data_IF_428630662122
#
_entry.id   IF_428630662122
#
_cell.length_a   1.000
_cell.length_b   1.000
_cell.length_c   1.000
_cell.angle_alpha   90.00
_cell.angle_beta   90.00
_cell.angle_gamma   90.00
#
_symmetry.space_group_name_H-M   'P 1'
#
loop_
_entity.id
_entity.type
_entity.pdbx_description
1 polymer ?
#
# COMPACT_ATOMS: atom_id res chain seq x y z
N UNK A 1 37.77 1.89 -62.57
CA UNK A 1 36.32 1.11 -62.98
C UNK A 1 36.50 0.16 -63.80
N UNK A 2 36.64 -1.36 -62.91
CA UNK A 2 36.04 -2.57 -63.13
C UNK A 2 35.95 -3.19 -62.81
N UNK A 3 35.28 -3.49 -61.68
CA UNK A 3 34.80 -4.60 -60.21
C UNK A 3 34.86 -6.09 -61.13
N UNK A 4 35.38 -6.77 -60.02
CA UNK A 4 34.94 -7.94 -60.34
C UNK A 4 33.99 -8.83 -59.65
N UNK A 5 33.54 -10.00 -60.91
CA UNK A 5 32.16 -10.58 -60.91
C UNK A 5 31.63 -11.64 -59.87
N UNK A 6 31.22 -11.36 -58.62
CA UNK A 6 30.96 -12.13 -58.14
C UNK A 6 29.61 -13.44 -58.47
N UNK A 7 30.48 -14.53 -59.05
CA UNK A 7 29.56 -15.96 -58.90
C UNK A 7 27.89 -15.85 -58.23
N UNK A 8 26.71 -16.09 -58.79
CA UNK A 8 25.29 -16.61 -57.75
C UNK A 8 25.92 -17.94 -57.86
N UNK A 9 25.39 -18.69 -56.62
CA UNK A 9 25.10 -20.52 -56.67
C UNK A 9 23.31 -19.61 -56.59
N UNK A 10 22.80 -20.48 -57.76
CA UNK A 10 21.56 -20.37 -58.22
C UNK A 10 21.08 -21.99 -56.74
N UNK A 11 20.90 -21.66 -56.04
CA UNK A 11 20.21 -23.02 -54.77
C UNK A 11 18.63 -23.65 -54.94
N UNK A 12 18.25 -24.36 -54.99
CA UNK A 12 17.14 -24.87 -55.34
C UNK A 12 16.30 -25.06 -54.59
N UNK A 13 14.93 -24.94 -54.85
CA UNK A 13 13.37 -25.08 -54.12
C UNK A 13 13.33 -26.61 -54.61
N UNK A 14 13.33 -27.16 -53.28
CA UNK A 14 12.67 -27.91 -53.09
C UNK A 14 12.56 -28.67 -51.65
N UNK A 15 11.54 -28.62 -51.05
CA UNK A 15 11.45 -29.29 -49.43
C UNK A 15 12.42 -29.56 -48.22
N UNK A 16 11.61 -28.74 -47.18
CA UNK A 16 11.53 -29.28 -46.02
C UNK A 16 10.97 -27.97 -45.09
N UNK A 17 9.28 -28.52 -44.63
CA UNK A 17 8.76 -27.82 -43.78
C UNK A 17 9.71 -27.22 -42.70
N UNK A 18 9.67 -25.67 -43.27
CA UNK A 18 9.83 -25.08 -41.42
C UNK A 18 8.75 -24.42 -40.87
N UNK A 19 8.85 -25.37 -39.53
CA UNK A 19 7.46 -25.20 -38.57
C UNK A 19 7.97 -23.52 -37.75
N UNK A 20 7.10 -22.45 -38.43
CA UNK A 20 7.42 -21.47 -37.60
C UNK A 20 6.81 -21.69 -36.21
N UNK A 21 8.42 -21.48 -35.27
CA UNK A 21 8.27 -21.33 -34.02
C UNK A 21 6.82 -19.96 -33.56
N UNK A 22 5.87 -19.76 -33.53
CA UNK A 22 4.38 -19.40 -32.58
C UNK A 22 5.12 -19.80 -31.15
N UNK A 23 5.65 -18.99 -30.56
CA UNK A 23 5.55 -19.37 -29.19
C UNK A 23 3.85 -20.12 -29.08
N UNK A 24 3.74 -21.24 -28.95
CA UNK A 24 2.71 -22.36 -28.29
C UNK A 24 2.61 -22.10 -26.87
N UNK A 25 1.87 -21.32 -26.36
CA UNK A 25 2.18 -20.92 -24.87
C UNK A 25 1.95 -22.83 -24.51
N UNK A 26 3.19 -23.22 -23.69
CA UNK A 26 3.54 -24.12 -23.13
C UNK A 26 2.59 -24.61 -22.34
N UNK A 27 1.29 -25.64 -22.21
CA UNK A 27 0.27 -25.55 -21.57
C UNK A 27 0.98 -25.52 -20.16
N UNK A 28 0.31 -24.56 -19.31
CA UNK A 28 0.98 -24.65 -18.20
C UNK A 28 0.21 -26.26 -17.48
N UNK A 29 0.44 -26.76 -16.80
CA UNK A 29 0.25 -28.12 -16.46
C UNK A 29 -0.72 -27.87 -15.28
N UNK A 30 -2.05 -27.54 -15.98
CA UNK A 30 -3.41 -27.79 -15.51
C UNK A 30 -3.94 -29.26 -15.36
N UNK A 31 -2.98 -30.38 -15.30
CA UNK A 31 -3.71 -31.77 -15.15
C UNK A 31 -4.01 -32.11 -14.43
N UNK A 32 -3.42 -31.42 -12.98
CA UNK A 32 -3.95 -31.84 -11.72
C UNK A 32 -4.78 -31.18 -11.39
N UNK A 33 -6.01 -30.77 -11.18
CA UNK A 33 -6.36 -29.71 -9.74
C UNK A 33 -5.92 -29.70 -8.52
N UNK A 34 -5.07 -29.05 -7.81
CA UNK A 34 -4.85 -28.77 -6.79
C UNK A 34 -5.69 -28.94 -5.35
N UNK A 35 -6.93 -28.02 -5.98
CA UNK A 35 -7.58 -27.27 -5.21
C UNK A 35 -9.24 -27.38 -5.50
N UNK A 36 -10.40 -28.06 -4.78
CA UNK A 36 -11.66 -27.81 -5.12
C UNK A 36 -12.13 -26.63 -5.90
N UNK A 37 -11.65 -25.34 -5.46
CA UNK A 37 -12.16 -23.82 -6.57
C UNK A 37 -11.52 -23.92 -7.88
N UNK A 38 -10.34 -25.09 -7.71
CA UNK A 38 -9.77 -24.86 -9.51
C UNK A 38 -10.74 -26.04 -10.40
N UNK A 39 -11.04 -26.98 -9.79
CA UNK A 39 -12.09 -27.91 -9.87
C UNK A 39 -13.38 -27.61 -10.70
N UNK A 40 -13.81 -26.48 -9.66
CA UNK A 40 -15.04 -25.78 -9.94
C UNK A 40 -14.72 -24.31 -11.10
N UNK A 41 -13.56 -23.60 -11.09
CA UNK A 41 -13.40 -22.88 -11.88
C UNK A 41 -13.02 -23.72 -13.91
N UNK A 42 -12.78 -24.82 -13.63
CA UNK A 42 -12.08 -25.55 -15.03
C UNK A 42 -14.24 -25.54 -15.54
N UNK A 43 -14.92 -26.48 -14.22
CA UNK A 43 -16.28 -26.95 -14.27
C UNK A 43 -16.95 -25.19 -15.12
N UNK A 44 -16.94 -24.18 -14.57
CA UNK A 44 -17.47 -22.83 -15.43
C UNK A 44 -16.62 -22.44 -16.70
N UNK A 45 -15.79 -22.93 -16.93
CA UNK A 45 -15.05 -22.63 -17.96
C UNK A 45 -15.72 -23.56 -19.27
N UNK A 46 -15.97 -24.88 -18.88
CA UNK A 46 -16.17 -25.60 -19.77
C UNK A 46 -17.60 -25.38 -20.23
N UNK A 47 -18.35 -25.37 -19.31
CA UNK A 47 -19.86 -24.87 -19.21
C UNK A 47 -20.30 -23.39 -20.19
N UNK A 48 -19.35 -22.58 -20.16
CA UNK A 48 -19.74 -21.20 -21.12
C UNK A 48 -19.20 -21.46 -22.24
N UNK A 49 -17.94 -22.75 -22.36
CA UNK A 49 -17.53 -23.07 -24.04
C UNK A 49 -19.08 -23.95 -24.52
N UNK A 50 -19.44 -24.49 -23.80
CA UNK A 50 -20.77 -25.59 -24.23
C UNK A 50 -21.85 -24.65 -24.67
N UNK A 51 -21.87 -23.76 -23.62
CA UNK A 51 -23.15 -22.86 -24.74
C UNK A 51 -22.34 -22.06 -25.29
N UNK A 52 -21.27 -21.82 -26.43
CA UNK A 52 -20.93 -21.04 -27.26
C UNK A 52 -20.62 -19.26 -26.69
N UNK A 53 -20.37 -19.18 -25.36
CA UNK A 53 -20.37 -18.03 -24.83
C UNK A 53 -19.09 -17.78 -24.48
N UNK A 54 -18.20 -16.45 -25.07
CA UNK A 54 -16.75 -15.93 -24.83
C UNK A 54 -17.14 -15.49 -23.29
N UNK A 55 -15.69 -16.69 -22.83
CA UNK A 55 -15.15 -16.66 -21.55
C UNK A 55 -14.59 -15.06 -20.78
N UNK A 56 -15.12 -13.96 -21.26
CA UNK A 56 -14.88 -12.62 -20.79
C UNK A 56 -14.88 -12.32 -19.32
N UNK A 57 -14.18 -11.84 -18.92
CA UNK A 57 -14.22 -11.65 -16.99
C UNK A 57 -15.83 -11.38 -16.46
N UNK A 58 -16.95 -10.91 -17.53
CA UNK A 58 -18.03 -10.22 -16.87
C UNK A 58 -18.98 -11.78 -16.82
N UNK A 59 -18.75 -12.48 -18.03
CA UNK A 59 -19.46 -13.57 -18.11
C UNK A 59 -19.10 -15.01 -17.14
N UNK A 60 -17.74 -14.91 -16.94
CA UNK A 60 -17.44 -15.87 -16.76
C UNK A 60 -18.10 -15.44 -15.01
N UNK A 61 -17.87 -14.49 -14.60
CA UNK A 61 -18.23 -14.12 -13.38
C UNK A 61 -19.46 -14.19 -13.03
N UNK A 62 -20.68 -13.96 -13.81
CA UNK A 62 -21.92 -14.33 -14.02
C UNK A 62 -22.55 -15.34 -14.02
N UNK A 63 -21.82 -16.92 -14.49
CA UNK A 63 -21.80 -18.26 -14.56
C UNK A 63 -21.03 -18.69 -13.65
N UNK A 64 -19.90 -18.05 -13.19
CA UNK A 64 -19.30 -18.55 -11.88
C UNK A 64 -20.02 -18.29 -10.17
N UNK A 65 -20.68 -17.61 -10.36
CA UNK A 65 -22.11 -17.36 -9.37
C UNK A 65 -23.55 -18.03 -9.40
N UNK A 66 -23.73 -18.05 -10.70
CA UNK A 66 -25.07 -18.71 -11.15
C UNK A 66 -24.89 -20.32 -11.07
N UNK A 67 -23.60 -20.97 -11.34
CA UNK A 67 -23.31 -22.33 -10.86
C UNK A 67 -22.79 -22.68 -9.36
N UNK A 68 -22.57 -21.53 -8.83
CA UNK A 68 -22.00 -21.87 -7.14
C UNK A 68 -23.47 -22.27 -6.45
N UNK A 69 -24.54 -21.62 -7.03
CA UNK A 69 -26.18 -22.07 -6.14
C UNK A 69 -26.29 -23.12 -6.09
N UNK A 70 -25.94 -23.83 -7.22
CA UNK A 70 -26.04 -25.41 -7.45
C UNK A 70 -25.19 -26.22 -6.72
N UNK A 71 -24.36 -25.89 -6.29
CA UNK A 71 -23.22 -26.61 -5.59
C UNK A 71 -23.53 -27.02 -4.42
N UNK A 72 -22.76 -27.80 -3.28
CA UNK A 72 -22.89 -28.32 -2.20
C UNK A 72 -22.73 -26.89 -1.02
N UNK A 73 -23.30 -26.61 -0.35
CA UNK A 73 -23.10 -25.92 0.77
C UNK A 73 -21.65 -25.52 1.71
N UNK A 74 -21.04 -26.48 1.99
CA UNK A 74 -19.39 -26.81 2.17
C UNK A 74 -18.94 -26.08 0.99
N UNK A 75 -19.02 -26.75 -0.32
CA UNK A 75 -18.00 -25.66 -1.22
C UNK A 75 -18.19 -24.32 -1.53
N UNK A 76 -19.54 -23.62 -1.37
CA UNK A 76 -20.23 -22.78 -1.08
C UNK A 76 -19.44 -21.67 -0.45
N UNK A 77 -19.13 -22.21 0.81
CA UNK A 77 -18.88 -21.28 2.13
C UNK A 77 -17.29 -21.43 1.97
N UNK A 78 -16.54 -22.31 1.33
CA UNK A 78 -15.16 -22.30 0.74
C UNK A 78 -14.66 -21.26 0.09
N UNK A 79 -15.91 -21.17 -1.20
CA UNK A 79 -15.58 -19.97 -2.11
C UNK A 79 -15.80 -18.91 -1.82
N UNK A 80 -17.34 -18.93 -0.91
CA UNK A 80 -16.96 -17.29 -0.15
C UNK A 80 -15.92 -16.43 0.68
N UNK A 81 -15.29 -17.52 1.56
CA UNK A 81 -14.18 -17.50 2.30
C UNK A 81 -13.11 -16.43 1.69
N UNK A 82 -12.73 -17.92 0.52
CA UNK A 82 -11.81 -17.18 -0.43
C UNK A 82 -12.19 -15.78 -1.07
N UNK A 83 -13.27 -15.58 -1.53
CA UNK A 83 -13.25 -14.62 -2.29
C UNK A 83 -13.84 -13.30 -1.13
N UNK A 84 -13.81 -13.54 -0.03
CA UNK A 84 -13.82 -12.41 1.23
C UNK A 84 -12.40 -11.87 1.48
N UNK A 85 -11.67 -12.84 1.70
CA UNK A 85 -10.05 -12.81 1.96
C UNK A 85 -9.73 -12.06 0.66
N UNK A 86 -10.09 -12.26 -0.52
CA UNK A 86 -9.40 -11.44 -1.71
C UNK A 86 -10.09 -9.83 -1.66
N UNK A 87 -11.08 -9.78 -1.45
CA UNK A 87 -11.67 -8.43 -1.82
C UNK A 87 -11.31 -7.55 -0.58
N UNK A 88 -10.94 -8.16 0.73
CA UNK A 88 -10.78 -7.09 1.43
C UNK A 88 -9.69 -6.42 2.08
N UNK A 89 -8.51 -7.06 1.53
CA UNK A 89 -7.09 -6.77 1.56
C UNK A 89 -6.45 -5.49 1.02
N UNK A 90 -6.89 -4.54 0.32
CA UNK A 90 -5.94 -3.71 0.07
C UNK A 90 -6.89 -2.05 0.10
N UNK A 91 -7.88 -2.08 -0.31
CA UNK A 91 -8.35 -1.10 0.08
C UNK A 91 -8.69 -0.70 1.71
N UNK A 92 -8.90 -1.48 2.49
CA UNK A 92 -9.53 -1.10 3.80
C UNK A 92 -7.78 -0.87 4.59
N UNK A 93 -6.98 -1.62 4.56
CA UNK A 93 -5.88 -1.77 4.64
C UNK A 93 -4.98 -0.47 4.30
N UNK A 94 -4.94 -0.14 3.16
CA UNK A 94 -4.64 1.55 3.11
C UNK A 94 -5.44 2.69 3.78
N UNK A 95 -7.18 2.30 4.26
CA UNK A 95 -7.88 3.29 5.10
C UNK A 95 -7.31 2.86 6.52
N UNK A 96 -6.97 1.91 6.90
CA UNK A 96 -6.48 1.96 8.55
C UNK A 96 -4.95 2.43 8.31
N UNK A 97 -4.26 2.73 7.30
CA UNK A 97 -2.53 3.23 7.31
C UNK A 97 -3.00 4.76 7.41
N UNK A 98 -4.27 5.46 6.18
CA UNK A 98 -4.32 6.83 6.76
C UNK A 98 -4.98 7.58 7.49
N UNK A 99 -5.23 6.53 8.45
CA UNK A 99 -6.19 6.81 9.93
C UNK A 99 -5.38 6.92 10.93
N UNK A 100 -4.30 5.84 10.91
CA UNK A 100 -3.22 5.64 11.64
C UNK A 100 -2.24 6.97 11.78
N UNK A 101 -1.57 7.03 10.08
CA UNK A 101 -1.24 8.33 10.20
C UNK A 101 -1.85 10.05 10.32
N UNK A 102 -2.94 9.98 10.28
CA UNK A 102 -3.71 10.87 10.62
C UNK A 102 -3.66 11.58 12.03
N UNK A 103 -3.80 10.46 12.92
CA UNK A 103 -3.88 9.94 14.49
C UNK A 103 -1.94 10.97 14.82
N UNK A 104 -1.34 10.12 13.83
CA UNK A 104 0.10 10.36 14.25
C UNK A 104 0.62 11.89 14.06
N UNK A 105 0.03 12.20 12.91
CA UNK A 105 0.31 13.66 12.34
C UNK A 105 -0.22 14.88 13.88
N UNK A 106 -1.52 14.39 14.27
CA UNK A 106 -2.39 14.78 15.33
C UNK A 106 -1.76 15.07 16.58
N UNK A 107 -1.10 14.07 16.99
CA UNK A 107 -0.24 13.98 18.04
C UNK A 107 1.11 14.55 18.14
N UNK A 108 1.78 14.47 17.31
CA UNK A 108 2.94 15.56 16.56
C UNK A 108 2.68 17.10 16.69
N UNK A 109 1.41 17.28 15.96
CA UNK A 109 1.23 18.35 16.10
C UNK A 109 0.71 19.44 17.72
N UNK A 110 0.44 18.03 18.66
CA UNK A 110 -0.25 18.37 19.97
C UNK A 110 1.11 18.77 20.89
N UNK A 111 1.96 17.68 20.65
CA UNK A 111 3.86 17.71 21.34
C UNK A 111 4.44 18.95 20.86
N UNK A 112 4.53 19.49 19.10
CA UNK A 112 5.00 20.32 19.14
C UNK A 112 4.41 22.03 19.78
N UNK A 113 3.28 21.93 19.85
CA UNK A 113 2.39 23.09 20.22
C UNK A 113 3.08 23.41 21.60
N UNK A 114 2.97 21.93 22.43
CA UNK A 114 3.38 21.98 23.85
C UNK A 114 5.11 22.56 24.24
N UNK A 115 5.51 22.37 22.77
CA UNK A 115 6.95 22.03 23.15
C UNK A 115 6.98 23.62 23.10
N UNK A 116 6.29 24.07 22.09
CA UNK A 116 6.42 25.72 21.65
C UNK A 116 5.75 26.64 22.67
N UNK A 117 4.93 26.21 23.58
CA UNK A 117 4.35 26.94 24.61
C UNK A 117 5.60 26.59 25.53
N UNK A 118 6.22 25.39 26.51
CA UNK A 118 7.22 25.30 26.87
C UNK A 118 8.31 26.73 26.51
N UNK A 119 9.03 26.07 25.83
CA UNK A 119 9.92 27.28 25.26
C UNK A 119 9.70 28.73 25.34
N UNK A 120 8.32 29.42 24.99
CA UNK A 120 7.95 30.76 25.55
C UNK A 120 7.82 30.64 26.74
N UNK A 121 7.59 29.54 27.88
CA UNK A 121 7.59 30.54 29.28
C UNK A 121 9.05 30.34 29.87
N UNK A 122 9.60 29.29 29.33
CA UNK A 122 11.11 28.94 29.70
C UNK A 122 11.82 30.72 29.48
N UNK A 123 11.77 31.31 28.28
CA UNK A 123 12.12 32.19 27.33
C UNK A 123 11.03 33.40 28.78
N UNK A 124 10.26 33.64 28.85
CA UNK A 124 9.84 34.43 30.08
C UNK A 124 10.24 34.50 31.10
N UNK A 125 10.70 33.28 31.98
CA UNK A 125 11.38 32.70 32.86
C UNK A 125 12.48 33.44 33.17
N UNK A 126 13.70 33.29 32.04
CA UNK A 126 14.96 33.59 31.69
C UNK A 126 15.07 35.40 31.50
N UNK A 127 13.72 36.25 31.04
CA UNK A 127 13.69 37.28 30.88
C UNK A 127 13.27 37.63 32.61
N UNK A 128 12.41 37.00 33.05
CA UNK A 128 12.14 37.57 34.43
C UNK A 128 13.53 37.48 35.77
N UNK A 129 14.04 36.57 35.43
CA UNK A 129 15.46 36.61 36.24
C UNK A 129 16.71 37.13 35.59
N UNK A 130 16.61 37.30 34.40
CA UNK A 130 17.61 38.59 33.89
C UNK A 130 17.28 40.19 34.48
N UNK A 131 16.03 40.52 34.77
CA UNK A 131 15.39 41.57 35.16
C UNK A 131 15.66 41.98 36.57
N UNK A 132 15.07 40.55 37.38
CA UNK A 132 15.51 40.75 38.70
C UNK A 132 16.93 40.55 39.07
N UNK A 133 18.02 40.05 38.85
CA UNK A 133 19.22 39.88 38.69
C UNK A 133 20.05 41.82 38.96
N UNK A 134 19.21 42.02 37.21
CA UNK A 134 20.26 43.47 36.92
C UNK A 134 19.12 44.51 38.11
N UNK A 135 18.09 44.35 38.84
CA UNK A 135 17.61 44.92 39.82
C UNK A 135 18.19 45.02 41.28
N UNK A 136 19.04 43.59 41.45
CA UNK A 136 19.28 43.32 42.56
C UNK A 136 20.98 43.65 42.36
N UNK A 137 21.81 43.77 41.44
CA UNK A 137 22.83 44.35 40.68
C UNK A 137 23.15 45.97 41.11
N UNK A 138 21.57 46.97 41.18
CA UNK A 138 21.71 48.25 41.47
C UNK A 138 21.31 48.46 42.94
N UNK A 139 21.36 47.50 43.54
CA UNK A 139 20.36 48.13 45.53
C UNK A 139 21.76 47.19 46.35
N UNK A 140 22.19 47.76 46.80
CA UNK A 140 23.36 46.70 47.67
C UNK A 140 22.87 46.56 49.19
N UNK A 141 21.31 47.24 49.81
CA UNK A 141 21.10 46.89 50.90
C UNK A 141 19.97 45.29 50.87
N UNK A 142 20.62 44.79 51.54
CA UNK A 142 20.02 43.90 52.43
C UNK A 142 18.47 43.22 52.63
N UNK A 143 17.72 44.37 52.95
CA UNK A 143 16.89 44.53 52.92
C UNK A 143 15.84 44.93 51.73
N UNK A 144 16.47 45.41 50.63
CA UNK A 144 15.95 45.12 49.31
C UNK A 144 16.18 44.26 48.83
N UNK A 145 17.09 44.10 48.80
CA UNK A 145 17.24 42.26 47.82
C UNK A 145 16.10 41.52 48.28
N UNK A 146 15.71 41.16 49.65
CA UNK A 146 14.81 40.11 50.14
C UNK A 146 13.57 41.08 49.52
N UNK A 147 13.41 41.77 49.09
CA UNK A 147 11.76 42.38 49.20
C UNK A 147 11.77 42.24 47.53
N UNK A 148 12.89 42.42 46.60
CA UNK A 148 13.15 41.67 45.19
C UNK A 148 12.74 40.29 45.00
N UNK A 149 13.73 39.35 46.11
CA UNK A 149 13.52 38.15 46.08
C UNK A 149 12.19 37.69 46.77
N UNK A 150 11.29 37.64 47.42
CA UNK A 150 10.01 37.53 47.54
C UNK A 150 8.75 38.00 46.60
N UNK A 151 9.43 38.80 45.84
CA UNK A 151 8.27 39.57 44.29
C UNK A 151 9.00 38.55 43.23
N UNK A 152 9.92 37.91 43.10
CA UNK A 152 10.34 36.43 42.72
C UNK A 152 9.77 35.42 42.83
N UNK A 153 9.89 35.16 44.20
CA UNK A 153 9.27 33.75 44.40
C UNK A 153 7.28 34.06 44.17
N UNK A 154 7.04 35.23 43.43
CA UNK A 154 5.53 35.59 43.58
C UNK A 154 4.82 35.27 41.71
N UNK A 155 6.03 35.34 40.97
CA UNK A 155 6.62 35.96 39.40
C UNK A 155 6.26 34.45 39.07
N UNK A 156 6.81 33.30 39.58
CA UNK A 156 6.79 31.75 39.27
C UNK A 156 5.81 31.08 39.37
#
# INVERSE_FOLDING_TARGET
MAGTLRKKSRRNIDDTSSEVDVPVISALDMDNPSSDIEIYAKEVLNTLIADNLPPTPNNFSLYFDRLLEDKSENLRKQIHSILELEENNDDENTIALEHSLKEGFSSIKGILGVTANLYKNMTLMTKILEKRKKELENKPEAEEALAIISTLENDV
#
